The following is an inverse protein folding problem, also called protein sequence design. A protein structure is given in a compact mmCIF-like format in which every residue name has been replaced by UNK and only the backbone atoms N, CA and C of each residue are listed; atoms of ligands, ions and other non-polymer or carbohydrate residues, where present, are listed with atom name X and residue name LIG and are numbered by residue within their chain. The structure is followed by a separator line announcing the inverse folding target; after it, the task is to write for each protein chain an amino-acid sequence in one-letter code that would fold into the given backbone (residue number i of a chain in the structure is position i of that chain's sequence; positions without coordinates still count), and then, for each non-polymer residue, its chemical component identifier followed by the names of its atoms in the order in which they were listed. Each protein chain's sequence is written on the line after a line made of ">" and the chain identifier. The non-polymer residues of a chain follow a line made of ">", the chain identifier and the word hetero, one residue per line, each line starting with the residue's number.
data_IF_189972720931
#
_entry.id   IF_189972720931
#
_cell.length_a   1.000
_cell.length_b   1.000
_cell.length_c   1.000
_cell.angle_alpha   90.00
_cell.angle_beta   90.00
_cell.angle_gamma   90.00
#
_symmetry.space_group_name_H-M   'P 1'
#
loop_
_entity.id
_entity.type
_entity.pdbx_description
1 polymer ?
#
# COMPACT_ATOMS: atom_id res chain seq x y z
N UNK A 1 -7.69 -24.33 -50.26
CA UNK A 1 -6.91 -23.34 -51.69
C UNK A 1 -7.79 -22.53 -51.16
N UNK A 2 -7.64 -21.18 -50.09
CA UNK A 2 -8.75 -20.29 -49.95
C UNK A 2 -7.44 -19.24 -49.96
N UNK A 3 -7.88 -17.90 -49.91
CA UNK A 3 -6.83 -16.73 -50.20
C UNK A 3 -6.92 -15.82 -49.17
N UNK A 4 -5.43 -15.48 -48.60
CA UNK A 4 -5.19 -14.15 -48.26
C UNK A 4 -5.60 -13.16 -49.05
N UNK A 5 -7.03 -12.58 -48.27
CA UNK A 5 -7.50 -11.00 -48.41
C UNK A 5 -7.20 -10.28 -47.00
N UNK A 6 -5.86 -9.57 -46.87
CA UNK A 6 -5.83 -8.01 -46.51
C UNK A 6 -7.19 -7.88 -45.35
N UNK A 7 -6.79 -8.64 -44.09
CA UNK A 7 -7.45 -8.18 -42.90
C UNK A 7 -6.67 -8.80 -41.65
N UNK A 8 -5.18 -8.96 -41.92
CA UNK A 8 -4.44 -9.24 -41.19
C UNK A 8 -3.67 -8.00 -39.89
N UNK A 9 -4.23 -7.00 -40.51
CA UNK A 9 -3.53 -5.77 -39.77
C UNK A 9 -4.05 -4.61 -39.04
N UNK A 10 -5.40 -5.21 -38.35
CA UNK A 10 -6.45 -4.67 -37.14
C UNK A 10 -7.06 -5.47 -36.68
N UNK A 11 -6.21 -6.56 -36.25
CA UNK A 11 -6.20 -7.70 -34.86
C UNK A 11 -5.25 -7.25 -33.69
N UNK A 12 -3.98 -7.12 -34.10
CA UNK A 12 -2.91 -6.72 -33.52
C UNK A 12 -2.68 -5.24 -32.11
N UNK A 13 -4.37 -4.84 -32.17
CA UNK A 13 -3.94 -4.12 -31.21
C UNK A 13 -5.17 -4.23 -29.93
N UNK A 14 -4.53 -5.47 -29.68
CA UNK A 14 -5.52 -6.10 -28.32
C UNK A 14 -4.87 -6.27 -27.25
N UNK A 15 -3.44 -6.19 -27.43
CA UNK A 15 -2.39 -6.37 -26.70
C UNK A 15 -1.57 -5.36 -25.79
N UNK A 16 -1.55 -3.91 -25.96
CA UNK A 16 -0.70 -3.73 -24.90
C UNK A 16 -1.37 -1.80 -25.37
N UNK A 17 -1.96 -1.60 -23.79
CA UNK A 17 -2.17 0.16 -23.89
C UNK A 17 -3.19 0.19 -22.58
N UNK A 18 -2.79 0.24 -21.26
CA UNK A 18 -3.50 1.06 -20.29
C UNK A 18 -5.13 0.28 -20.04
N UNK A 19 -5.12 -0.85 -19.07
CA UNK A 19 -5.95 -0.87 -18.01
C UNK A 19 -6.00 0.73 -17.14
N UNK A 20 -7.03 1.68 -17.11
CA UNK A 20 -7.67 2.54 -16.60
C UNK A 20 -8.15 1.93 -15.05
N UNK A 21 -6.73 1.62 -13.91
CA UNK A 21 -7.80 1.31 -12.75
C UNK A 21 -7.15 2.10 -12.24
N UNK A 22 -8.07 3.54 -11.40
CA UNK A 22 -8.10 4.27 -10.68
C UNK A 22 -8.82 5.55 -10.53
N UNK A 23 -10.04 5.24 -10.57
CA UNK A 23 -11.34 5.97 -10.56
C UNK A 23 -10.82 6.65 -9.22
N UNK A 24 -10.04 8.17 -8.96
CA UNK A 24 -9.63 8.78 -8.18
C UNK A 24 -10.36 9.75 -7.55
N UNK A 25 -11.67 9.60 -7.16
CA UNK A 25 -12.34 10.58 -6.64
C UNK A 25 -12.05 11.26 -5.48
N UNK A 26 -11.10 12.12 -5.33
CA UNK A 26 -10.98 13.41 -4.96
C UNK A 26 -10.06 13.34 -3.18
N UNK A 27 -9.04 13.11 -3.47
CA UNK A 27 -8.24 14.00 -2.21
C UNK A 27 -6.66 13.01 -2.39
N UNK A 28 -6.08 14.27 -2.17
CA UNK A 28 -4.33 13.59 -1.94
C UNK A 28 -3.98 13.60 -0.01
N UNK A 29 -3.54 12.89 0.41
CA UNK A 29 -2.33 13.03 1.49
C UNK A 29 -1.26 13.48 0.76
N UNK A 30 -0.76 14.64 1.97
CA UNK A 30 1.07 14.96 1.99
C UNK A 30 1.36 14.45 2.75
N UNK A 31 2.56 13.55 2.83
CA UNK A 31 3.06 13.13 4.13
C UNK A 31 4.71 13.40 3.52
N UNK A 32 5.77 14.43 4.22
CA UNK A 32 7.11 14.35 3.97
C UNK A 32 7.50 14.89 2.30
N UNK A 33 6.44 15.78 1.79
CA UNK A 33 6.63 16.14 0.54
C UNK A 33 5.93 15.10 -0.49
N UNK A 34 5.71 13.81 -0.48
CA UNK A 34 5.22 13.15 -1.16
C UNK A 34 3.59 13.14 -0.89
N UNK A 35 2.92 13.01 -2.26
CA UNK A 35 1.56 12.76 -2.29
C UNK A 35 1.33 11.29 -2.70
N UNK A 36 -0.38 10.72 -1.78
CA UNK A 36 -0.64 9.82 -1.72
C UNK A 36 -1.84 9.52 -2.05
N UNK A 37 -2.45 8.70 -2.51
CA UNK A 37 -3.94 8.40 -3.21
C UNK A 37 -4.88 7.79 -1.79
N UNK A 38 -5.78 8.05 -2.04
CA UNK A 38 -7.06 7.66 -0.72
C UNK A 38 -6.35 5.64 -1.07
N UNK A 39 -6.32 5.06 0.31
CA UNK A 39 -6.03 3.35 0.21
C UNK A 39 -4.53 3.31 -0.20
N UNK A 40 -3.63 4.27 -0.33
CA UNK A 40 -2.46 4.10 -0.37
C UNK A 40 -1.77 4.15 0.86
N UNK A 41 -0.71 2.71 0.92
CA UNK A 41 -0.35 2.14 1.64
C UNK A 41 1.37 2.30 1.27
N UNK A 42 2.63 2.87 2.15
CA UNK A 42 3.80 3.01 2.10
C UNK A 42 4.32 2.85 3.17
N UNK A 43 5.27 2.23 3.20
CA UNK A 43 7.06 1.89 3.76
C UNK A 43 7.23 3.15 4.72
N UNK A 44 7.80 3.40 5.86
CA UNK A 44 7.97 4.59 6.39
C UNK A 44 9.07 4.37 7.46
N UNK A 45 10.83 4.52 7.27
CA UNK A 45 11.59 3.91 8.36
C UNK A 45 12.13 2.57 8.11
N UNK A 46 11.42 1.80 7.11
CA UNK A 46 11.68 0.16 7.02
C UNK A 46 10.97 -0.47 8.01
N UNK A 47 10.16 0.06 8.80
CA UNK A 47 9.60 -0.63 9.87
C UNK A 47 7.85 -0.36 10.22
N UNK A 48 7.19 0.74 9.30
CA UNK A 48 6.49 1.47 9.86
C UNK A 48 5.47 1.10 8.37
N UNK A 49 3.85 0.68 8.50
CA UNK A 49 3.35 0.63 6.96
C UNK A 49 2.37 1.59 7.58
N UNK A 50 2.12 2.86 6.80
CA UNK A 50 1.43 4.62 6.69
C UNK A 50 0.30 3.80 5.55
N UNK A 51 -0.64 4.29 6.24
CA UNK A 51 -1.84 4.57 4.70
C UNK A 51 -2.55 6.08 5.17
N UNK A 52 -2.62 5.85 3.63
CA UNK A 52 -3.88 7.22 2.99
C UNK A 52 -5.01 6.98 3.57
N UNK A 53 -6.10 7.52 4.15
CA UNK A 53 -7.09 8.36 4.08
C UNK A 53 -7.59 9.16 3.89
N UNK A 54 -8.83 9.37 3.06
CA UNK A 54 -9.20 10.81 2.49
C UNK A 54 -10.48 10.57 2.89
N UNK A 55 -11.17 11.41 3.44
CA UNK A 55 -12.47 11.75 3.52
C UNK A 55 -13.03 12.86 2.37
N UNK A 56 -14.24 12.95 2.77
CA UNK A 56 -14.92 13.90 1.33
C UNK A 56 -14.10 15.69 1.94
N UNK A 57 -14.17 15.88 2.82
CA UNK A 57 -13.25 17.29 3.04
C UNK A 57 -11.50 17.51 3.49
N UNK A 58 -11.34 16.06 4.19
CA UNK A 58 -10.00 16.09 4.75
C UNK A 58 -9.56 14.86 4.61
N UNK A 59 -8.00 14.79 4.60
CA UNK A 59 -7.20 13.43 4.55
C UNK A 59 -6.50 13.22 5.87
N UNK A 60 -6.07 12.47 5.95
CA UNK A 60 -5.44 11.51 7.39
C UNK A 60 -4.53 10.91 7.12
N UNK A 61 -3.28 10.52 7.46
CA UNK A 61 -1.90 9.48 6.90
C UNK A 61 -1.92 8.89 8.81
N UNK A 62 -2.49 7.43 8.85
CA UNK A 62 -2.22 6.76 9.99
C UNK A 62 -1.06 5.61 9.65
N UNK A 63 -0.54 5.58 10.73
CA UNK A 63 0.47 3.82 11.05
C UNK A 63 -0.64 2.75 10.99
N UNK A 64 -0.64 1.64 10.19
CA UNK A 64 -1.71 0.67 9.97
C UNK A 64 -1.07 -0.58 10.23
N UNK A 65 0.14 -0.72 10.02
CA UNK A 65 1.04 -1.90 10.74
C UNK A 65 2.32 -1.74 10.93
N UNK A 66 3.17 -2.55 11.58
CA UNK A 66 4.45 -2.43 11.41
C UNK A 66 5.32 -3.65 10.89
N UNK A 67 6.27 -3.46 10.06
CA UNK A 67 7.02 -4.67 9.63
C UNK A 67 8.04 -4.90 10.60
N UNK A 68 7.90 -6.67 10.73
CA UNK A 68 9.34 -7.08 11.26
C UNK A 68 10.51 -6.89 10.18
N UNK A 69 11.56 -7.74 10.95
CA UNK A 69 13.26 -7.19 10.40
C UNK A 69 12.78 -8.29 9.22
N UNK A 70 12.25 -9.26 9.24
CA UNK A 70 12.07 -9.98 8.27
C UNK A 70 10.65 -9.87 7.21
N UNK A 71 9.95 -8.59 6.82
CA UNK A 71 9.68 -8.22 6.62
C UNK A 71 8.16 -8.46 6.75
N UNK A 72 7.75 -8.49 7.41
CA UNK A 72 6.23 -9.38 7.93
C UNK A 72 5.42 -8.42 8.38
N UNK A 73 4.30 -8.34 7.64
CA UNK A 73 3.41 -7.17 8.09
C UNK A 73 2.78 -7.32 9.56
N UNK A 74 3.22 -6.84 10.82
CA UNK A 74 2.38 -6.90 11.69
C UNK A 74 1.37 -5.52 11.97
N UNK A 75 -0.33 -5.99 11.99
CA UNK A 75 -1.29 -5.22 12.14
C UNK A 75 -0.51 -4.62 13.67
N UNK A 76 -1.17 -3.22 13.80
CA UNK A 76 -1.00 -2.36 15.06
C UNK A 76 -1.56 -2.86 16.06
N UNK A 77 -1.81 -3.23 17.14
CA UNK A 77 -2.03 -3.86 18.34
C UNK A 77 -1.86 -5.27 17.57
N UNK A 78 -1.47 -5.92 17.14
CA UNK A 78 -1.30 -7.29 16.71
C UNK A 78 0.31 -7.69 17.19
N UNK A 79 0.58 -8.81 17.01
CA UNK A 79 1.95 -9.90 17.14
C UNK A 79 2.20 -10.76 16.51
N UNK A 80 3.14 -10.98 16.26
CA UNK A 80 4.07 -11.93 15.54
C UNK A 80 4.87 -12.67 15.55
N UNK A 81 5.11 -14.19 15.71
CA UNK A 81 6.70 -14.91 15.98
C UNK A 81 7.40 -14.91 14.83
N UNK A 82 8.11 -14.71 14.85
CA UNK A 82 9.27 -15.34 14.25
C UNK A 82 10.63 -15.89 14.66
N UNK A 83 11.47 -16.56 14.08
CA UNK A 83 12.73 -17.00 14.65
C UNK A 83 13.30 -16.33 15.92
N UNK A 84 13.53 -15.25 15.87
CA UNK A 84 14.15 -14.18 16.72
C UNK A 84 13.34 -13.84 18.06
N UNK A 85 11.92 -14.49 17.92
CA UNK A 85 11.77 -13.89 18.95
C UNK A 85 9.63 -13.61 18.98
N UNK A 86 9.32 -13.24 19.76
CA UNK A 86 7.56 -12.19 19.96
C UNK A 86 8.01 -11.29 19.54
N UNK A 87 7.17 -10.48 18.00
CA UNK A 87 7.51 -9.33 17.74
C UNK A 87 5.66 -8.29 17.91
N UNK A 88 6.12 -7.96 18.90
CA UNK A 88 4.91 -6.45 18.71
C UNK A 88 4.54 -4.99 18.59
N UNK A 89 3.45 -5.23 17.97
CA UNK A 89 3.20 -3.48 17.25
C UNK A 89 2.18 -2.77 18.28
N UNK A 90 2.66 -2.00 19.01
CA UNK A 90 1.96 -1.41 19.81
C UNK A 90 2.03 0.58 19.32
N UNK A 91 1.04 0.39 19.38
CA UNK A 91 0.25 2.03 19.52
C UNK A 91 -0.13 2.62 20.48
N UNK A 92 0.49 3.81 21.02
CA UNK A 92 0.03 4.37 22.35
C UNK A 92 -0.92 5.50 22.16
N UNK A 93 -2.20 6.33 22.49
CA UNK A 93 -3.21 6.63 22.32
C UNK A 93 -3.20 7.95 21.30
N UNK A 94 -2.13 8.13 21.74
CA UNK A 94 -1.29 9.31 20.91
C UNK A 94 -1.13 9.01 19.62
N UNK A 95 -1.29 7.84 18.94
CA UNK A 95 -0.89 7.41 17.88
C UNK A 95 0.39 7.39 17.31
N UNK A 96 1.28 7.30 18.22
CA UNK A 96 3.26 6.67 18.24
C UNK A 96 3.05 5.86 18.21
N UNK A 97 3.42 4.61 17.27
CA UNK A 97 4.01 3.22 17.01
C UNK A 97 5.08 2.83 17.48
N UNK A 98 5.35 1.79 18.14
CA UNK A 98 6.19 1.28 18.32
C UNK A 98 6.62 -0.59 18.09
N UNK A 99 7.46 -0.84 17.45
CA UNK A 99 7.95 -2.01 17.29
C UNK A 99 8.54 -2.63 18.86
N UNK A 100 8.07 -3.71 19.39
CA UNK A 100 8.77 -4.75 20.30
C UNK A 100 9.04 -5.61 20.34
N UNK A 101 9.85 -6.25 20.60
CA UNK A 101 10.16 -7.67 20.97
C UNK A 101 10.21 -7.77 22.31
N UNK A 102 9.14 -8.94 22.47
CA UNK A 102 9.54 -9.60 23.74
C UNK A 102 10.30 -10.90 23.68
N UNK A 103 11.46 -10.42 24.53
CA UNK A 103 11.80 -12.11 24.89
C UNK A 103 11.23 -12.51 25.82
#
# INVERSE_FOLDING_TARGET
>A
MIRFTSVFLLLFVCSIGFFQDGNAQGGVCTHQGNQYRNGEEWIVFRSFIMNCTVHYNRWETKIIACLSMMGKRIPVHGQSTDQHGVWKCVQDANGSTRLVQQK
#
